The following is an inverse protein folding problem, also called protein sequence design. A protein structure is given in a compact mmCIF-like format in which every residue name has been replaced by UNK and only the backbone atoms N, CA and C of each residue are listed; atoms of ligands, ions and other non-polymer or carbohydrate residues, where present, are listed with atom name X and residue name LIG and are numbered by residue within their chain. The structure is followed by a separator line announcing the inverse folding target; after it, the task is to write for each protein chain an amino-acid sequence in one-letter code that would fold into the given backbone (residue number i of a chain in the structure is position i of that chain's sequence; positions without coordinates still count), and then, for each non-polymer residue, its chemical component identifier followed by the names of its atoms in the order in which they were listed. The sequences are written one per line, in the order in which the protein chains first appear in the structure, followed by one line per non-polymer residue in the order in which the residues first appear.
data_IF_362296494601
#
_entry.id   IF_362296494601
#
_cell.length_a   1.000
_cell.length_b   1.000
_cell.length_c   1.000
_cell.angle_alpha   90.00
_cell.angle_beta   90.00
_cell.angle_gamma   90.00
#
_symmetry.space_group_name_H-M   'P 1'
#
loop_
_entity.id
_entity.type
_entity.pdbx_description
1 polymer ?
#
# COMPACT_ATOMS: atom_id res chain seq x y z
N UNK A 1 2.72 28.05 3.81
CA UNK A 1 1.92 27.66 4.79
C UNK A 1 1.59 28.59 5.82
N UNK A 2 0.13 29.18 6.27
CA UNK A 2 0.32 29.48 8.08
C UNK A 2 0.93 28.71 8.96
N UNK A 3 1.52 28.67 9.46
CA UNK A 3 1.72 27.87 10.70
C UNK A 3 0.96 28.23 11.93
N UNK A 4 0.03 26.88 12.39
CA UNK A 4 -0.51 26.88 13.21
C UNK A 4 0.34 26.57 14.70
N UNK A 5 -0.02 27.07 15.64
CA UNK A 5 0.41 26.70 16.88
C UNK A 5 0.23 25.72 17.70
N UNK A 6 1.24 24.83 17.77
CA UNK A 6 0.70 23.29 18.04
C UNK A 6 0.75 22.66 17.17
N UNK A 7 1.11 22.72 16.11
CA UNK A 7 1.09 21.52 14.70
C UNK A 7 2.34 21.95 14.32
N UNK A 8 3.17 20.70 14.52
CA UNK A 8 4.36 20.22 13.50
C UNK A 8 4.03 19.60 11.96
N UNK A 9 4.64 20.13 10.66
CA UNK A 9 4.66 19.85 9.84
C UNK A 9 5.57 19.28 9.19
N UNK A 10 5.56 17.90 9.20
CA UNK A 10 7.15 17.27 8.96
C UNK A 10 6.87 16.26 7.19
N UNK A 11 7.97 16.38 6.34
CA UNK A 11 7.77 15.52 4.87
C UNK A 11 8.52 14.21 4.98
N UNK A 12 8.18 13.12 4.65
CA UNK A 12 8.94 11.83 4.28
C UNK A 12 9.22 12.21 2.92
N UNK A 13 10.15 12.61 3.25
CA UNK A 13 10.64 12.24 1.23
C UNK A 13 11.79 11.28 1.00
N UNK A 14 11.73 10.59 -0.11
CA UNK A 14 12.94 9.79 -0.49
C UNK A 14 13.86 10.67 -1.13
N UNK A 15 15.32 10.10 -1.36
CA UNK A 15 16.34 10.87 -1.36
C UNK A 15 15.86 11.22 -3.12
N UNK A 16 16.41 12.35 -3.41
CA UNK A 16 16.56 13.50 -4.45
C UNK A 16 17.31 12.92 -5.62
N UNK A 17 18.58 11.76 -5.37
CA UNK A 17 18.85 10.96 -6.09
C UNK A 17 18.35 9.86 -6.62
N UNK A 18 18.28 9.66 -7.96
CA UNK A 18 17.62 8.49 -8.60
C UNK A 18 17.77 7.51 -7.99
N UNK A 19 19.61 6.89 -7.60
CA UNK A 19 19.66 5.52 -7.92
C UNK A 19 19.63 5.04 -6.57
N UNK A 20 19.85 6.25 -5.66
CA UNK A 20 19.70 5.96 -4.11
C UNK A 20 17.84 5.75 -3.85
N UNK A 21 17.18 6.54 -4.33
CA UNK A 21 15.89 6.43 -4.21
C UNK A 21 15.20 5.45 -4.72
N UNK A 22 15.51 4.48 -6.06
CA UNK A 22 15.15 4.10 -6.08
C UNK A 22 15.48 2.69 -5.57
N UNK A 23 16.84 2.39 -4.69
CA UNK A 23 17.20 1.78 -3.94
C UNK A 23 16.50 1.31 -2.78
N UNK A 24 16.03 2.68 -2.21
CA UNK A 24 15.23 2.81 -0.92
C UNK A 24 13.83 1.90 -1.35
N UNK A 25 13.12 2.27 -2.71
CA UNK A 25 11.71 1.73 -3.07
C UNK A 25 11.81 0.37 -2.93
N UNK A 26 12.97 -0.21 -3.59
CA UNK A 26 13.05 -1.62 -3.71
C UNK A 26 13.47 -2.48 -2.23
N UNK A 27 13.94 -1.47 -1.42
CA UNK A 27 14.13 -2.20 -0.14
C UNK A 27 12.86 -2.39 0.57
N UNK A 28 12.60 -1.01 0.80
CA UNK A 28 11.48 -0.97 1.16
C UNK A 28 9.79 -1.40 0.89
N UNK A 29 9.47 -1.64 -0.46
CA UNK A 29 8.47 -2.53 -1.06
C UNK A 29 8.83 -3.45 -1.23
N UNK A 30 9.96 -4.19 -1.20
CA UNK A 30 10.51 -5.86 -1.93
C UNK A 30 10.67 -6.49 -0.89
N UNK A 31 11.73 -5.73 0.99
CA UNK A 31 12.04 -6.22 1.59
C UNK A 31 11.24 -5.94 2.94
N UNK A 32 11.41 -4.56 3.37
CA UNK A 32 10.94 -4.16 4.66
C UNK A 32 9.25 -4.41 5.03
N UNK A 33 8.64 -3.83 3.89
CA UNK A 33 6.85 -3.93 4.01
C UNK A 33 6.35 -5.14 4.28
N UNK A 34 6.61 -6.15 3.14
CA UNK A 34 7.19 -8.07 2.95
C UNK A 34 7.02 -8.60 4.17
N UNK A 35 8.33 -8.00 5.08
CA UNK A 35 8.42 -9.07 6.28
C UNK A 35 7.86 -8.16 7.15
N UNK A 36 7.43 -7.04 7.13
CA UNK A 36 6.59 -6.90 8.65
C UNK A 36 5.26 -6.74 8.19
N UNK A 37 4.27 -7.21 7.10
CA UNK A 37 3.52 -7.74 6.62
C UNK A 37 3.18 -8.66 7.31
N UNK A 38 4.26 -10.13 6.92
CA UNK A 38 4.28 -11.17 7.21
C UNK A 38 4.01 -11.52 8.94
N UNK A 39 5.06 -10.46 9.28
CA UNK A 39 5.14 -10.52 11.09
C UNK A 39 3.99 -10.29 11.48
N UNK A 40 3.11 -9.28 10.97
CA UNK A 40 2.40 -8.72 11.35
C UNK A 40 2.10 -7.30 12.49
N UNK A 41 3.49 -6.90 12.17
CA UNK A 41 3.94 -5.72 12.72
C UNK A 41 3.56 -4.60 12.40
N UNK A 42 3.11 -4.83 10.94
CA UNK A 42 1.91 -3.45 9.97
C UNK A 42 0.64 -4.36 10.21
N UNK A 43 -0.27 -3.95 10.14
CA UNK A 43 -1.40 -4.91 9.50
C UNK A 43 -2.31 -3.66 8.63
N UNK A 44 -2.87 -4.34 7.07
CA UNK A 44 -3.42 -3.20 6.68
C UNK A 44 -4.44 -2.83 7.15
N UNK A 45 -4.66 -1.96 6.97
CA UNK A 45 -6.06 -0.60 7.23
C UNK A 45 -6.73 -0.20 6.20
N UNK A 46 -7.75 -0.24 5.53
CA UNK A 46 -8.91 -1.59 5.57
C UNK A 46 -8.52 -2.87 5.80
N UNK A 47 -9.31 -3.71 6.49
CA UNK A 47 -8.96 -4.82 6.44
C UNK A 47 -8.78 -5.42 5.16
N UNK A 48 -7.74 -6.32 4.49
CA UNK A 48 -7.68 -7.12 2.85
C UNK A 48 -9.35 -7.82 3.12
N UNK A 49 -9.54 -7.75 1.60
CA UNK A 49 -10.27 -8.83 1.28
C UNK A 49 -9.88 -9.23 -0.30
N UNK A 50 -9.68 -10.53 -0.53
CA UNK A 50 -8.79 -11.12 -1.65
C UNK A 50 -10.48 -11.50 -2.84
N UNK A 51 -10.34 -11.43 -3.75
CA UNK A 51 -11.07 -10.91 -4.52
C UNK A 51 -11.16 -11.93 -5.54
N UNK A 52 -9.80 -12.91 -5.71
CA UNK A 52 -9.42 -14.05 -6.66
C UNK A 52 -8.08 -13.76 -6.86
N UNK A 53 -7.54 -14.62 -7.92
CA UNK A 53 -6.57 -14.87 -8.55
C UNK A 53 -6.17 -14.66 -10.01
N UNK A 54 -4.95 -13.59 -10.32
CA UNK A 54 -4.31 -13.55 -11.75
C UNK A 54 -5.18 -12.16 -12.14
N UNK A 55 -4.87 -12.06 -13.16
CA UNK A 55 -5.81 -11.41 -14.18
C UNK A 55 -6.45 -11.12 -14.21
N UNK A 56 -7.78 -11.94 -14.05
CA UNK A 56 -8.90 -12.21 -14.42
C UNK A 56 -9.63 -11.86 -13.35
N UNK A 57 -9.22 -12.05 -12.06
CA UNK A 57 -9.75 -11.53 -10.80
C UNK A 57 -10.11 -9.32 -10.63
N UNK A 58 -9.36 -8.98 -11.68
CA UNK A 58 -9.41 -7.83 -11.59
C UNK A 58 -10.54 -7.09 -11.99
N UNK A 59 -11.06 -7.38 -13.18
CA UNK A 59 -12.11 -6.89 -13.69
C UNK A 59 -13.30 -6.93 -12.55
N UNK A 60 -13.65 -8.05 -12.03
CA UNK A 60 -14.74 -8.25 -10.64
C UNK A 60 -13.90 -7.82 -9.64
N UNK A 61 -12.85 -7.22 -9.23
CA UNK A 61 -12.49 -6.61 -7.98
C UNK A 61 -12.87 -4.73 -8.68
N UNK A 62 -13.10 -4.53 -9.68
CA UNK A 62 -13.12 -2.99 -9.93
C UNK A 62 -14.74 -2.94 -10.24
N UNK A 63 -15.44 -4.21 -10.59
CA UNK A 63 -17.15 -4.62 -10.44
C UNK A 63 -17.12 -3.85 -9.01
N UNK A 64 -16.67 -4.90 -8.10
CA UNK A 64 -17.29 -4.49 -6.48
C UNK A 64 -16.97 -3.89 -5.97
N UNK A 65 -15.66 -2.43 -6.46
CA UNK A 65 -15.14 -1.20 -5.99
C UNK A 65 -16.38 -0.10 -6.65
N UNK A 66 -16.68 -0.23 -7.56
CA UNK A 66 -17.84 0.54 -8.72
C UNK A 66 -19.28 0.54 -8.01
N UNK A 67 -19.58 -0.71 -6.80
CA UNK A 67 -20.79 -0.84 -6.29
C UNK A 67 -20.63 -0.20 -5.08
N UNK A 68 -19.42 -0.02 -4.51
CA UNK A 68 -18.69 0.46 -3.28
C UNK A 68 -18.37 -0.58 -2.39
N UNK A 69 -17.58 -0.59 -1.33
CA UNK A 69 -17.06 -1.34 -0.40
C UNK A 69 -17.27 -0.88 0.37
N UNK A 70 -17.91 -2.02 2.11
CA UNK A 70 -17.78 -1.32 2.90
C UNK A 70 -16.41 -1.28 4.10
N UNK A 71 -15.54 -0.13 3.97
CA UNK A 71 -14.42 -0.32 4.82
C UNK A 71 -13.64 -1.89 4.39
N UNK A 72 -13.40 -2.45 3.32
CA UNK A 72 -12.57 -3.15 3.28
C UNK A 72 -11.49 -2.71 2.19
N UNK A 73 -10.06 -3.81 1.80
CA UNK A 73 -9.15 -3.23 0.84
C UNK A 73 -9.15 -4.44 -0.02
N UNK A 74 -9.41 -4.13 -1.65
CA UNK A 74 -9.76 -5.39 -2.61
C UNK A 74 -8.33 -5.88 -3.11
N UNK A 75 -7.63 -7.02 -3.02
CA UNK A 75 -6.68 -7.82 -2.98
C UNK A 75 -6.86 -8.97 -4.40
N UNK A 76 -6.07 -8.72 -5.17
CA UNK A 76 -6.05 -9.77 -5.94
C UNK A 76 -4.45 -10.82 -5.77
N UNK A 77 -5.01 -11.31 -5.75
CA UNK A 77 -3.38 -13.03 -5.28
C UNK A 77 -2.64 -12.87 -6.79
N UNK A 78 -1.41 -12.38 -6.39
CA UNK A 78 -0.35 -12.98 -7.83
C UNK A 78 -0.90 -14.15 -7.91
N UNK A 79 -0.68 -14.68 -9.72
CA UNK A 79 -0.46 -16.39 -10.25
C UNK A 79 1.22 -16.36 -9.51
N UNK A 80 1.37 -17.70 -8.95
CA UNK A 80 3.44 -17.69 -8.80
C UNK A 80 3.57 -18.83 -9.80
#
# INVERSE_FOLDING_TARGET
MKEVEGVDVVFVQPSTVEEERLAQFRYWMGTWVTDNLANGKIRPSPEPYVVGKGLKAVNTGLDMLIEGVSCKKLVVEVMQ
#
